data_IF_030826586647
#
_entry.id   IF_030826586647
#
_cell.length_a   1.000
_cell.length_b   1.000
_cell.length_c   1.000
_cell.angle_alpha   90.00
_cell.angle_beta   90.00
_cell.angle_gamma   90.00
#
_symmetry.space_group_name_H-M   'P 1'
#
loop_
_entity.id
_entity.type
_entity.pdbx_description
1 polymer ?
#
# COMPACT_ATOMS: atom_id res chain seq x y z
N UNK A 1 30.63 -45.96 47.65
CA UNK A 1 29.08 -44.73 47.50
C UNK A 1 29.63 -44.35 46.23
N UNK A 2 28.01 -44.50 45.26
CA UNK A 2 27.29 -44.19 43.75
C UNK A 2 27.00 -42.69 44.26
N UNK A 3 27.45 -41.84 43.48
CA UNK A 3 26.43 -40.91 43.30
C UNK A 3 25.93 -40.95 41.79
N UNK A 4 23.94 -40.88 42.40
CA UNK A 4 23.61 -40.78 41.12
C UNK A 4 23.51 -39.45 40.74
N UNK A 5 23.48 -38.78 39.38
CA UNK A 5 24.04 -37.63 38.89
C UNK A 5 22.64 -37.43 38.23
N UNK A 6 21.64 -36.96 39.02
CA UNK A 6 19.94 -37.02 38.10
C UNK A 6 20.67 -35.49 37.09
N UNK A 7 20.25 -35.80 36.14
CA UNK A 7 20.12 -35.04 34.86
C UNK A 7 18.45 -34.66 34.53
N UNK A 8 18.27 -33.27 34.84
CA UNK A 8 16.71 -32.28 35.21
C UNK A 8 16.72 -31.94 33.23
N UNK A 9 16.28 -32.71 32.61
CA UNK A 9 15.68 -32.47 31.41
C UNK A 9 14.90 -30.55 31.33
N UNK A 10 14.72 -29.88 30.99
CA UNK A 10 14.55 -28.40 30.39
C UNK A 10 13.63 -28.72 29.52
N UNK A 11 12.46 -28.71 29.26
CA UNK A 11 11.60 -28.95 28.36
C UNK A 11 11.19 -27.26 27.82
N UNK A 12 12.00 -26.49 27.01
CA UNK A 12 11.26 -25.18 27.02
C UNK A 12 10.64 -25.36 25.67
N UNK A 13 8.95 -25.54 26.09
CA UNK A 13 8.02 -24.99 25.02
C UNK A 13 7.87 -23.84 24.51
N UNK A 14 8.25 -23.56 22.90
CA UNK A 14 8.54 -22.43 22.08
C UNK A 14 6.69 -22.55 21.50
N UNK A 15 6.25 -21.33 22.41
CA UNK A 15 5.10 -20.76 22.42
C UNK A 15 4.92 -20.42 20.84
N UNK A 16 4.16 -20.95 19.60
CA UNK A 16 3.84 -19.97 18.61
C UNK A 16 3.01 -19.17 18.52
N UNK A 17 4.02 -17.99 18.58
CA UNK A 17 2.81 -16.85 18.06
C UNK A 17 2.35 -16.86 16.72
N UNK A 18 0.87 -17.26 16.89
CA UNK A 18 0.06 -17.01 15.19
C UNK A 18 -0.45 -15.43 14.98
N UNK A 19 0.24 -15.07 14.19
CA UNK A 19 -0.05 -13.51 13.60
C UNK A 19 -1.72 -13.43 13.04
N UNK A 20 -2.37 -13.06 14.27
CA UNK A 20 -3.71 -12.99 13.82
C UNK A 20 -3.87 -11.71 12.35
N UNK A 21 -4.58 -12.74 11.51
CA UNK A 21 -5.00 -11.75 10.26
C UNK A 21 -6.49 -11.17 10.46
N UNK A 22 -7.10 -9.92 10.52
CA UNK A 22 -7.93 -9.31 10.13
C UNK A 22 -8.74 -9.59 8.53
N UNK A 23 -9.39 -10.21 8.08
CA UNK A 23 -10.22 -10.11 6.75
C UNK A 23 -11.58 -9.41 6.67
N UNK A 24 -12.34 -9.19 5.62
CA UNK A 24 -13.76 -9.33 5.66
C UNK A 24 -13.63 -8.11 4.43
N UNK A 25 -15.12 -7.99 4.30
CA UNK A 25 -15.24 -7.08 2.79
C UNK A 25 -16.74 -5.76 3.58
N UNK A 26 -15.96 -4.70 2.83
CA UNK A 26 -16.70 -3.08 2.82
C UNK A 26 -17.79 -3.66 1.61
N UNK A 27 -18.73 -2.90 2.05
CA UNK A 27 -19.89 -2.75 1.33
C UNK A 27 -20.99 -1.30 1.36
N UNK A 28 -21.08 -0.92 0.28
CA UNK A 28 -21.16 0.62 0.06
C UNK A 28 -22.81 0.44 0.12
N UNK A 29 -23.64 1.32 0.94
CA UNK A 29 -24.48 1.53 1.25
C UNK A 29 -25.37 2.82 0.68
N UNK A 30 -26.41 2.84 0.07
CA UNK A 30 -26.96 4.29 -0.53
C UNK A 30 -26.48 4.51 -2.12
N UNK A 31 -27.18 5.49 -2.71
CA UNK A 31 -27.01 5.34 -3.75
C UNK A 31 -25.72 5.99 -4.42
N UNK A 32 -24.75 5.40 -5.20
CA UNK A 32 -23.60 5.88 -5.82
C UNK A 32 -23.28 6.88 -6.43
N UNK A 33 -22.50 7.98 -6.26
CA UNK A 33 -21.89 8.84 -6.86
C UNK A 33 -21.82 8.30 -8.15
N UNK A 34 -22.15 9.03 -9.45
CA UNK A 34 -21.39 8.87 -10.42
C UNK A 34 -20.04 9.04 -11.06
N UNK A 35 -19.41 7.75 -11.28
CA UNK A 35 -18.11 8.10 -11.79
C UNK A 35 -17.43 9.21 -12.60
N UNK A 36 -16.53 9.92 -12.19
CA UNK A 36 -15.82 11.13 -12.99
C UNK A 36 -14.92 10.27 -13.94
N UNK A 37 -14.93 11.06 -15.09
CA UNK A 37 -14.83 10.68 -16.09
C UNK A 37 -12.95 11.36 -16.14
N UNK A 38 -12.10 10.86 -16.16
CA UNK A 38 -10.39 12.15 -16.16
C UNK A 38 -10.30 11.84 -17.91
N UNK A 39 -9.85 12.85 -17.85
CA UNK A 39 -9.68 13.12 -19.03
C UNK A 39 -7.78 13.00 -19.78
N UNK A 40 -7.30 11.55 -20.40
CA UNK A 40 -6.41 11.25 -20.57
C UNK A 40 -5.78 11.76 -21.66
N UNK A 41 -6.54 12.62 -22.42
CA UNK A 41 -5.76 13.17 -23.84
C UNK A 41 -4.92 15.23 -23.83
N UNK A 42 -4.45 14.88 -22.16
CA UNK A 42 -3.63 15.70 -22.11
C UNK A 42 -2.27 15.56 -22.80
N UNK A 43 -2.00 14.11 -22.60
CA UNK A 43 -0.53 13.29 -22.80
C UNK A 43 -1.00 12.62 -23.96
N UNK A 44 -0.67 12.39 -25.20
CA UNK A 44 -0.35 10.97 -25.97
C UNK A 44 -0.45 10.14 -26.06
N UNK A 45 0.59 9.74 -24.69
CA UNK A 45 0.88 8.51 -24.34
C UNK A 45 -0.02 7.69 -23.47
N UNK A 46 -0.67 8.57 -22.84
CA UNK A 46 -1.95 8.59 -21.59
C UNK A 46 -3.04 7.78 -22.21
N UNK A 47 -3.43 8.87 -23.70
CA UNK A 47 -4.27 8.74 -24.30
C UNK A 47 -4.66 7.42 -24.96
N UNK A 48 -3.51 6.67 -25.65
CA UNK A 48 -3.12 5.43 -26.21
C UNK A 48 -3.22 4.27 -25.57
N UNK A 49 -2.47 4.81 -24.19
CA UNK A 49 -2.71 3.76 -23.19
C UNK A 49 -3.74 2.75 -22.38
N UNK A 50 -5.06 3.69 -22.90
CA UNK A 50 -6.45 3.51 -23.24
C UNK A 50 -7.01 3.26 -24.08
N UNK A 51 -7.80 1.86 -23.93
CA UNK A 51 -8.83 1.61 -24.85
C UNK A 51 -10.46 2.20 -24.84
N UNK A 52 -10.83 2.03 -23.39
CA UNK A 52 -12.05 2.45 -23.02
C UNK A 52 -12.10 3.89 -22.04
N UNK A 53 -12.78 4.52 -21.75
CA UNK A 53 -13.35 5.81 -20.83
C UNK A 53 -12.50 5.44 -19.61
N UNK A 54 -11.29 6.38 -19.17
CA UNK A 54 -10.62 6.09 -17.80
C UNK A 54 -11.74 6.96 -16.55
N UNK A 55 -11.93 6.32 -15.58
CA UNK A 55 -12.62 6.67 -14.62
C UNK A 55 -11.62 6.76 -13.43
N UNK A 56 -11.92 8.44 -12.16
CA UNK A 56 -11.23 8.28 -11.13
C UNK A 56 -11.71 7.25 -9.86
N UNK A 57 -10.73 7.44 -9.18
CA UNK A 57 -10.89 5.71 -8.26
C UNK A 57 -11.25 6.16 -6.76
N UNK A 58 -11.88 7.62 -5.98
CA UNK A 58 -11.81 7.77 -5.40
C UNK A 58 -12.92 7.39 -4.73
N UNK A 59 -14.24 6.94 -5.63
CA UNK A 59 -15.14 6.01 -5.24
C UNK A 59 -15.68 4.87 -5.93
N UNK A 60 -15.28 3.95 -6.00
CA UNK A 60 -15.35 2.50 -6.89
C UNK A 60 -16.30 1.74 -6.03
N UNK A 61 -17.30 1.89 -6.52
CA UNK A 61 -18.65 0.59 -6.18
C UNK A 61 -18.87 -0.12 -7.32
N UNK A 62 -18.58 -1.83 -6.55
CA UNK A 62 -18.28 -2.73 -8.01
C UNK A 62 -20.22 -3.42 -7.94
N UNK A 63 -20.31 -3.92 -9.39
CA UNK A 63 -21.69 -4.69 -9.11
C UNK A 63 -22.56 -5.46 -8.07
N UNK A 64 -21.51 -6.19 -7.23
CA UNK A 64 -21.85 -6.64 -5.99
C UNK A 64 -22.09 -5.85 -4.39
N UNK A 65 -22.23 -4.56 -5.32
CA UNK A 65 -22.01 -3.39 -4.03
C UNK A 65 -20.76 -3.47 -2.94
N UNK A 66 -19.75 -4.16 -3.37
CA UNK A 66 -18.68 -3.66 -2.47
C UNK A 66 -17.63 -2.43 -2.65
N UNK A 67 -17.35 -2.00 -1.94
CA UNK A 67 -16.29 -0.83 -2.26
C UNK A 67 -15.07 -0.95 -2.28
N UNK A 68 -14.29 -0.47 -3.48
CA UNK A 68 -12.69 -0.64 -3.76
C UNK A 68 -12.26 0.33 -2.77
N UNK A 69 -10.72 0.33 -2.96
CA UNK A 69 -10.09 0.95 -2.21
C UNK A 69 -9.89 1.79 -0.90
N UNK A 70 -10.95 0.87 0.20
CA UNK A 70 -11.11 1.21 1.72
C UNK A 70 -9.47 0.50 2.62
N UNK A 71 -9.28 1.48 3.08
CA UNK A 71 -8.18 1.80 4.42
C UNK A 71 -8.74 1.08 5.32
N UNK A 72 -8.60 0.14 5.86
CA UNK A 72 -8.95 -0.50 7.16
C UNK A 72 -7.43 -0.43 8.37
N UNK A 73 -7.97 0.19 9.79
CA UNK A 73 -6.52 0.39 9.96
C UNK A 73 -7.61 0.18 11.72
N UNK A 74 -6.33 -0.18 12.66
CA UNK A 74 -6.91 -0.81 14.10
C UNK A 74 -6.86 1.02 14.84
N UNK A 75 -7.66 1.89 15.25
CA UNK A 75 -7.48 3.28 15.84
C UNK A 75 -7.14 3.29 17.36
N UNK A 76 -7.07 2.30 18.06
CA UNK A 76 -6.83 2.39 19.44
C UNK A 76 -6.68 0.57 20.05
N UNK A 77 -5.98 0.80 21.72
CA UNK A 77 -5.60 -0.46 21.47
C UNK A 77 -4.47 -1.12 21.38
N UNK A 78 -3.58 0.02 20.42
CA UNK A 78 -2.13 -0.20 20.32
C UNK A 78 -0.96 -0.03 21.50
N UNK A 79 -1.34 1.08 22.13
CA UNK A 79 -0.45 1.81 22.94
C UNK A 79 0.57 1.39 23.57
N UNK A 80 1.45 1.76 24.21
CA UNK A 80 2.86 0.92 23.89
C UNK A 80 2.86 0.16 23.42
N UNK A 81 2.44 -0.69 22.38
CA UNK A 81 3.32 -2.00 21.07
C UNK A 81 3.93 -1.28 20.19
N UNK A 82 5.24 -1.56 20.34
CA UNK A 82 6.17 -1.28 19.41
C UNK A 82 5.69 -2.72 18.39
N UNK A 83 6.22 -2.61 17.11
CA UNK A 83 5.96 -3.20 15.57
C UNK A 83 7.22 -3.18 15.25
N UNK A 84 8.00 -4.01 14.42
CA UNK A 84 8.60 -4.02 14.06
C UNK A 84 8.89 -3.61 11.97
N UNK A 85 9.68 -2.67 11.59
CA UNK A 85 8.99 -2.40 10.53
C UNK A 85 9.33 -3.08 9.36
N UNK A 86 8.03 -3.61 8.25
CA UNK A 86 8.38 -4.92 7.42
C UNK A 86 9.95 -4.84 6.52
N UNK A 87 10.23 -6.30 6.29
CA UNK A 87 11.35 -5.64 5.43
C UNK A 87 10.85 -5.11 4.24
N UNK A 88 9.88 -5.62 3.95
CA UNK A 88 8.99 -5.90 1.83
C UNK A 88 9.28 -4.22 1.82
N UNK A 89 9.35 -4.12 0.77
CA UNK A 89 9.25 -2.95 -0.48
C UNK A 89 7.70 -2.79 -0.51
N UNK A 90 6.79 -1.77 -0.49
CA UNK A 90 5.45 -0.99 -0.99
C UNK A 90 6.40 -0.61 -2.21
N UNK A 91 5.56 -0.88 -2.81
CA UNK A 91 5.24 -0.31 -4.68
C UNK A 91 4.41 0.62 -4.68
N UNK A 92 4.26 1.78 -5.35
CA UNK A 92 3.73 2.37 -6.00
C UNK A 92 4.02 3.07 -7.21
N UNK A 93 3.40 2.09 -8.26
CA UNK A 93 3.57 2.32 -9.59
C UNK A 93 3.03 3.24 -10.28
N UNK A 94 3.47 4.20 -11.18
CA UNK A 94 3.07 4.79 -12.58
C UNK A 94 2.96 4.56 -13.92
N UNK A 95 1.47 3.61 -13.76
CA UNK A 95 1.21 2.64 -15.26
C UNK A 95 -0.21 3.19 -15.52
N UNK A 96 -0.44 2.98 -17.12
CA UNK A 96 -1.44 3.62 -17.47
C UNK A 96 -1.83 5.12 -16.76
N UNK A 97 -0.90 6.18 -16.89
CA UNK A 97 -0.95 7.25 -16.81
C UNK A 97 -2.07 7.94 -15.24
N UNK A 98 -1.86 6.40 -14.03
CA UNK A 98 -2.74 5.99 -12.64
C UNK A 98 -1.34 5.73 -12.17
N UNK A 99 -1.59 6.10 -10.40
CA UNK A 99 -1.32 5.43 -9.62
C UNK A 99 -1.92 4.15 -8.95
N UNK A 100 -0.90 3.00 -8.96
CA UNK A 100 -1.63 2.15 -8.74
C UNK A 100 -0.64 0.90 -7.39
N UNK A 101 -0.59 0.93 -6.44
CA UNK A 101 -2.52 0.98 -5.81
C UNK A 101 -2.89 2.34 -5.51
N UNK A 102 -3.74 2.29 -5.56
CA UNK A 102 -4.69 4.07 -5.36
C UNK A 102 -4.39 4.10 -3.85
N UNK A 103 -4.67 3.45 -3.20
CA UNK A 103 -4.29 3.31 -1.85
C UNK A 103 -4.03 1.71 -0.98
N UNK A 104 -2.96 2.32 -0.57
CA UNK A 104 -2.03 1.71 0.25
C UNK A 104 -1.52 1.84 2.20
N UNK A 105 -1.20 1.13 3.12
CA UNK A 105 -0.58 0.97 3.62
C UNK A 105 0.80 1.58 4.18
N UNK A 106 1.47 1.77 4.86
CA UNK A 106 3.22 1.84 5.09
C UNK A 106 3.42 2.42 6.28
N UNK A 107 3.93 1.57 6.85
CA UNK A 107 4.92 1.53 8.30
C UNK A 107 5.96 2.81 7.88
N UNK A 108 6.07 3.29 9.28
CA UNK A 108 7.40 4.34 9.37
C UNK A 108 8.62 3.80 9.16
N UNK A 109 10.03 4.17 8.16
CA UNK A 109 10.95 3.46 7.80
C UNK A 109 10.92 2.21 7.56
N UNK A 110 9.40 2.26 6.71
CA UNK A 110 8.98 1.12 5.78
C UNK A 110 9.75 1.92 4.33
N UNK A 111 10.22 0.84 3.06
CA UNK A 111 11.04 1.38 1.99
C UNK A 111 10.10 1.49 0.77
N UNK A 112 9.09 2.53 0.41
CA UNK A 112 8.58 2.75 -0.74
C UNK A 112 9.00 2.72 -1.87
N UNK A 113 9.17 1.94 -2.61
CA UNK A 113 9.54 1.97 -4.15
C UNK A 113 8.86 2.70 -4.97
N UNK A 114 8.87 3.78 -5.82
CA UNK A 114 8.15 4.01 -6.35
C UNK A 114 8.47 4.41 -7.91
N UNK A 115 7.59 3.96 -9.03
CA UNK A 115 8.04 3.69 -10.69
C UNK A 115 7.40 4.18 -11.02
N UNK A 116 8.09 4.19 -12.61
CA UNK A 116 7.22 4.76 -13.71
C UNK A 116 7.62 3.21 -14.46
N UNK A 117 6.41 2.78 -14.67
CA UNK A 117 6.01 2.28 -15.71
C UNK A 117 5.51 2.35 -17.16
N UNK A 118 5.22 3.39 -17.62
CA UNK A 118 4.72 4.19 -18.64
C UNK A 118 5.83 4.90 -19.72
N UNK A 119 6.19 4.93 -20.80
CA UNK A 119 7.33 5.64 -22.19
C UNK A 119 6.78 7.15 -21.71
N UNK A 120 6.78 7.67 -20.57
CA UNK A 120 6.45 9.12 -20.38
C UNK A 120 6.57 9.68 -19.21
N UNK A 121 6.95 10.94 -18.96
CA UNK A 121 7.17 11.37 -17.65
C UNK A 121 6.28 11.38 -17.01
N UNK A 122 6.64 11.26 -15.79
CA UNK A 122 5.62 11.50 -14.91
C UNK A 122 6.35 12.18 -13.42
N UNK A 123 5.33 12.30 -12.67
CA UNK A 123 5.76 13.02 -11.32
C UNK A 123 5.07 12.78 -10.49
N UNK A 124 5.67 12.23 -8.76
CA UNK A 124 4.85 11.71 -7.51
C UNK A 124 5.37 13.18 -6.90
N UNK A 125 4.60 13.61 -6.38
CA UNK A 125 4.54 14.68 -5.74
C UNK A 125 3.75 14.10 -4.00
N UNK A 126 4.62 13.70 -3.11
CA UNK A 126 4.31 13.39 -1.85
C UNK A 126 3.97 14.66 -0.85
N UNK A 127 2.69 14.85 -0.43
CA UNK A 127 2.69 15.83 0.68
C UNK A 127 2.13 15.36 1.57
N UNK A 128 3.01 14.66 2.73
CA UNK A 128 2.71 13.93 4.27
C UNK A 128 2.81 14.92 5.19
N UNK A 129 1.90 14.90 6.22
CA UNK A 129 1.29 15.82 7.24
C UNK A 129 2.48 15.94 7.74
N UNK A 130 2.88 14.77 8.13
CA UNK A 130 4.06 15.17 9.80
C UNK A 130 5.95 15.07 9.19
N UNK A 131 5.72 14.40 7.98
CA UNK A 131 7.26 14.28 7.63
C UNK A 131 7.40 14.98 6.25
N UNK A 132 8.44 15.50 5.92
CA UNK A 132 8.94 16.13 4.88
C UNK A 132 8.50 16.17 3.32
N UNK A 133 7.67 17.10 2.97
CA UNK A 133 7.39 17.03 1.70
C UNK A 133 8.64 16.57 0.23
N UNK A 134 8.13 16.14 -0.53
CA UNK A 134 9.00 15.65 -1.67
C UNK A 134 8.11 15.63 -2.81
N UNK A 135 9.00 16.04 -4.28
CA UNK A 135 8.39 16.17 -5.46
C UNK A 135 9.44 15.81 -6.45
N UNK A 136 9.59 14.73 -7.22
CA UNK A 136 10.34 13.57 -7.89
C UNK A 136 9.61 13.57 -9.32
N UNK A 137 10.21 13.93 -9.97
CA UNK A 137 10.45 13.77 -11.97
C UNK A 137 10.74 12.66 -12.38
N UNK A 138 10.27 11.76 -12.75
CA UNK A 138 10.25 10.31 -13.41
C UNK A 138 10.16 10.05 -14.84
N UNK A 139 11.33 10.28 -15.82
CA UNK A 139 11.44 10.66 -16.72
C UNK A 139 11.09 9.69 -18.06
N UNK A 140 11.60 8.46 -17.59
CA UNK A 140 12.64 7.74 -18.05
C UNK A 140 11.30 5.81 -17.53
N UNK A 141 10.60 5.57 -18.47
CA UNK A 141 10.13 4.04 -18.93
C UNK A 141 11.24 3.20 -17.97
N UNK A 142 10.30 2.62 -16.34
CA UNK A 142 11.41 1.35 -15.68
C UNK A 142 12.22 2.72 -14.63
N UNK A 143 12.37 3.27 -14.89
CA UNK A 143 12.69 4.16 -13.68
C UNK A 143 12.21 3.82 -11.97
N UNK A 144 12.86 3.45 -11.01
CA UNK A 144 12.67 3.72 -9.88
C UNK A 144 13.13 4.39 -8.98
N UNK A 145 12.78 4.66 -7.68
CA UNK A 145 13.20 5.58 -6.97
C UNK A 145 12.76 5.15 -5.47
N UNK A 146 13.32 5.14 -4.27
CA UNK A 146 13.23 4.49 -2.91
C UNK A 146 13.05 5.52 -2.55
N UNK A 147 11.64 5.89 -1.62
CA UNK A 147 11.94 6.99 -0.16
C UNK A 147 11.82 6.33 0.86
N UNK A 148 11.43 6.41 2.12
CA UNK A 148 11.13 6.29 3.56
C UNK A 148 10.40 7.54 4.44
N UNK A 149 9.69 7.16 4.87
CA UNK A 149 9.24 8.41 5.73
C UNK A 149 9.14 7.99 7.44
N UNK A 150 10.32 8.97 7.84
CA UNK A 150 10.55 9.16 9.34
C UNK A 150 9.94 9.60 10.49
#
# INVERSE_FOLDING_TARGET
MKGIICFALVFTFATSVFAAALSGTVHFSGTAPAPQRVDMNADPTCASAHTEPVYADDVVVNSNNTLKNVFVYVKTGLEGKTFETPPNLVVLDQKGCKYEPHVFGIQVNQPLEIRNSDPTLHNVHGMPKETKEFNLGMPIQGMKLTRKFD
#
